data_IF_658552692246
#
_entry.id   IF_658552692246
#
_cell.length_a   1.000
_cell.length_b   1.000
_cell.length_c   1.000
_cell.angle_alpha   90.00
_cell.angle_beta   90.00
_cell.angle_gamma   90.00
#
_symmetry.space_group_name_H-M   'P 1'
#
loop_
_entity.id
_entity.type
_entity.pdbx_description
1 polymer ?
#
# COMPACT_ATOMS: atom_id res chain seq x y z
N UNK A 1 20.36 -21.04 9.64
CA UNK A 1 19.11 -20.93 11.02
C UNK A 1 18.21 -20.95 10.74
N UNK A 2 17.31 -21.71 11.58
CA UNK A 2 15.65 -22.21 11.67
C UNK A 2 15.20 -20.85 11.81
N UNK A 3 14.05 -19.91 10.93
CA UNK A 3 13.56 -19.31 11.56
C UNK A 3 12.22 -19.84 12.37
N UNK A 4 11.89 -18.23 13.13
CA UNK A 4 11.05 -18.78 14.11
C UNK A 4 9.90 -17.58 14.07
N UNK A 5 8.76 -17.47 14.68
CA UNK A 5 7.52 -16.64 14.80
C UNK A 5 8.43 -15.03 15.37
N UNK A 6 9.45 -15.55 16.18
CA UNK A 6 9.97 -14.35 16.75
C UNK A 6 10.49 -13.23 15.28
N UNK A 7 11.09 -14.15 14.25
CA UNK A 7 11.61 -13.56 12.89
C UNK A 7 10.52 -12.52 12.00
N UNK A 8 8.94 -12.72 12.28
CA UNK A 8 8.46 -12.22 11.72
C UNK A 8 8.52 -10.33 11.54
N UNK A 9 8.11 -9.72 10.17
CA UNK A 9 7.97 -8.66 10.22
C UNK A 9 7.12 -8.44 9.80
N UNK A 10 6.79 -6.56 9.38
CA UNK A 10 5.92 -6.20 8.17
C UNK A 10 6.53 -6.81 6.57
N UNK A 11 5.90 -7.11 5.77
CA UNK A 11 6.54 -7.36 4.99
C UNK A 11 6.97 -9.13 4.94
N UNK A 12 7.46 -9.48 5.65
CA UNK A 12 7.75 -10.59 5.45
C UNK A 12 6.70 -11.81 5.11
N UNK A 13 7.68 -12.34 3.80
CA UNK A 13 6.11 -14.10 3.27
C UNK A 13 6.86 -15.25 3.86
N UNK A 14 5.59 -15.61 4.26
CA UNK A 14 5.26 -17.07 5.05
C UNK A 14 5.32 -17.97 4.15
N UNK A 15 5.37 -19.08 3.65
CA UNK A 15 5.46 -20.78 3.41
C UNK A 15 4.29 -21.01 3.95
N UNK A 16 3.58 -21.35 4.31
CA UNK A 16 2.25 -21.56 5.26
C UNK A 16 1.72 -22.96 4.04
N UNK A 17 1.64 -24.46 4.42
CA UNK A 17 1.19 -24.98 3.34
C UNK A 17 1.56 -25.35 1.87
N UNK A 18 2.52 -24.95 1.89
CA UNK A 18 3.09 -24.68 0.05
C UNK A 18 2.36 -23.36 -0.24
N UNK A 19 1.80 -22.44 0.42
CA UNK A 19 1.35 -21.15 -0.08
C UNK A 19 1.72 -19.48 0.13
N UNK A 20 2.09 -19.13 -0.35
CA UNK A 20 2.71 -17.61 0.12
C UNK A 20 2.02 -16.85 0.70
N UNK A 21 2.43 -15.83 1.93
CA UNK A 21 1.01 -15.22 2.87
C UNK A 21 2.28 -13.84 3.08
N UNK A 22 2.05 -12.88 2.14
CA UNK A 22 3.20 -11.83 3.27
C UNK A 22 1.97 -10.88 4.38
N UNK A 23 2.71 -10.90 5.24
CA UNK A 23 2.75 -10.32 6.74
C UNK A 23 2.61 -8.49 6.30
N UNK A 24 1.01 -8.08 7.10
CA UNK A 24 0.89 -6.80 6.79
C UNK A 24 0.93 -6.17 7.95
N UNK A 25 0.31 -7.32 8.97
CA UNK A 25 0.94 -6.55 10.46
C UNK A 25 1.15 -7.87 11.65
N UNK A 26 1.42 -7.45 12.27
CA UNK A 26 1.78 -8.56 13.53
C UNK A 26 2.27 -7.57 14.90
N UNK A 27 1.80 -8.26 15.82
CA UNK A 27 1.93 -7.68 17.24
C UNK A 27 2.22 -8.94 18.10
N UNK A 28 3.43 -9.30 18.80
CA UNK A 28 3.93 -9.68 19.92
C UNK A 28 3.35 -9.85 21.15
N UNK A 29 2.56 -10.67 21.70
CA UNK A 29 1.75 -10.67 23.15
C UNK A 29 2.27 -11.97 23.80
N UNK A 30 2.91 -11.16 25.46
CA UNK A 30 3.18 -11.98 26.14
C UNK A 30 1.87 -11.73 27.38
N UNK A 31 1.30 -12.51 27.63
CA UNK A 31 0.45 -12.54 28.32
C UNK A 31 0.66 -12.83 30.01
N UNK A 32 0.16 -12.31 31.09
CA UNK A 32 0.84 -12.38 32.39
C UNK A 32 0.42 -13.96 32.97
N UNK A 33 -0.68 -14.46 32.13
CA UNK A 33 -0.75 -16.13 32.59
C UNK A 33 -0.88 -16.84 31.02
N UNK A 34 -0.10 -17.55 31.14
CA UNK A 34 -0.31 -18.03 29.56
C UNK A 34 1.09 -18.47 28.68
N UNK A 35 1.01 -18.99 27.71
CA UNK A 35 2.30 -18.82 26.61
C UNK A 35 2.37 -17.53 26.05
N UNK A 36 3.57 -17.11 25.27
CA UNK A 36 3.45 -15.84 24.25
C UNK A 36 3.16 -16.62 22.87
N UNK A 37 2.49 -15.81 22.28
CA UNK A 37 1.68 -15.85 21.30
C UNK A 37 2.48 -14.45 20.32
N UNK A 38 2.19 -14.73 18.59
CA UNK A 38 2.42 -13.84 17.49
C UNK A 38 0.67 -13.75 17.24
N UNK A 39 0.38 -12.55 17.34
CA UNK A 39 -0.95 -12.33 16.29
C UNK A 39 -0.61 -11.43 14.98
N UNK A 40 -0.70 -12.26 14.09
CA UNK A 40 -0.41 -11.43 12.32
C UNK A 40 -1.79 -11.44 11.65
N UNK A 41 -1.80 -9.86 10.84
CA UNK A 41 -2.73 -10.23 9.68
C UNK A 41 -2.14 -10.18 8.39
N UNK A 42 -2.23 -11.66 8.05
CA UNK A 42 -1.66 -12.13 6.69
C UNK A 42 -2.61 -11.92 5.49
N UNK A 43 -1.92 -11.93 4.49
CA UNK A 43 -2.58 -11.41 2.58
C UNK A 43 -1.80 -12.73 1.95
N UNK A 44 -2.47 -13.53 1.14
CA UNK A 44 -2.30 -14.85 0.54
C UNK A 44 -1.85 -13.97 -0.70
N UNK A 45 -0.99 -14.21 -1.44
CA UNK A 45 0.03 -13.80 -2.13
C UNK A 45 -0.87 -13.99 -3.47
N UNK A 46 -1.48 -15.21 -4.08
CA UNK A 46 -2.17 -15.35 -5.13
C UNK A 46 -3.03 -15.08 -5.41
N UNK A 47 -4.40 -15.14 -4.45
CA UNK A 47 -5.64 -14.76 -4.01
C UNK A 47 -6.18 -13.39 -3.75
N UNK A 48 -5.18 -12.77 -2.75
CA UNK A 48 -5.39 -11.37 -2.33
C UNK A 48 -5.91 -11.79 -0.75
N UNK A 49 -6.53 -13.04 -0.67
CA UNK A 49 -7.42 -13.12 0.61
C UNK A 49 -6.48 -12.85 1.78
N UNK A 50 -7.46 -11.82 2.71
CA UNK A 50 -6.44 -11.25 4.27
C UNK A 50 -7.06 -11.88 5.40
N UNK A 51 -6.44 -12.93 6.34
CA UNK A 51 -7.07 -13.52 7.01
C UNK A 51 -6.33 -12.97 8.54
N UNK A 52 -6.83 -12.96 9.52
CA UNK A 52 -5.73 -13.15 11.09
C UNK A 52 -5.86 -14.18 11.08
N UNK A 53 -4.54 -14.93 11.52
CA UNK A 53 -3.36 -15.63 12.26
C UNK A 53 -2.76 -15.06 13.64
N UNK A 54 -3.07 -16.61 14.18
CA UNK A 54 -2.40 -16.28 15.56
C UNK A 54 -1.08 -18.09 15.54
N UNK A 55 0.46 -17.09 16.05
CA UNK A 55 1.22 -18.20 15.96
C UNK A 55 1.59 -18.33 17.12
N UNK A 56 1.75 -19.54 18.09
CA UNK A 56 2.67 -19.78 18.92
C UNK A 56 4.30 -19.18 19.21
N UNK A 57 4.54 -18.13 20.18
CA UNK A 57 5.74 -17.63 20.28
C UNK A 57 7.24 -18.71 20.07
N UNK A 58 8.13 -18.48 19.27
CA UNK A 58 8.74 -19.66 18.92
C UNK A 58 8.95 -20.54 18.55
N UNK A 59 7.44 -20.97 17.71
CA UNK A 59 7.13 -21.71 16.66
C UNK A 59 8.10 -21.45 15.44
N UNK A 60 8.21 -22.68 15.02
CA UNK A 60 9.35 -22.89 13.61
C UNK A 60 9.05 -22.47 12.20
N UNK A 61 8.93 -21.51 11.03
CA UNK A 61 8.49 -21.02 10.30
C UNK A 61 9.57 -21.28 8.93
N UNK A 62 8.98 -21.15 7.69
CA UNK A 62 9.13 -21.31 6.43
C UNK A 62 9.02 -19.53 6.29
N UNK A 63 10.36 -19.05 6.02
CA UNK A 63 10.22 -17.49 5.18
C UNK A 63 10.87 -17.66 3.85
N UNK A 64 9.79 -16.94 2.77
CA UNK A 64 10.76 -17.11 1.65
C UNK A 64 11.58 -15.63 1.53
N UNK A 65 12.22 -15.63 1.01
CA UNK A 65 13.42 -14.76 -0.13
C UNK A 65 12.94 -14.16 -0.91
N UNK A 66 12.37 -12.92 -0.41
CA UNK A 66 11.40 -11.61 -1.56
C UNK A 66 12.78 -10.75 -2.05
N UNK A 67 12.96 -10.63 -3.20
CA UNK A 67 13.41 -9.52 -4.24
C UNK A 67 13.10 -8.17 -3.61
N UNK A 68 13.20 -7.33 -3.49
CA UNK A 68 12.74 -5.71 -3.38
C UNK A 68 13.38 -4.44 -4.55
N UNK A 69 12.39 -4.10 -5.23
CA UNK A 69 13.09 -3.51 -6.15
C UNK A 69 12.33 -2.26 -6.32
N UNK A 70 13.11 -1.09 -6.70
CA UNK A 70 12.66 0.42 -6.47
C UNK A 70 12.25 0.20 -8.39
N UNK A 71 11.01 0.74 -8.77
CA UNK A 71 10.50 0.98 -9.92
C UNK A 71 9.57 1.51 -9.97
N UNK A 72 9.47 2.65 -11.20
CA UNK A 72 8.81 3.70 -11.42
C UNK A 72 7.46 3.34 -12.70
N UNK A 73 6.13 3.86 -11.89
CA UNK A 73 4.75 3.83 -12.64
C UNK A 73 5.07 4.94 -14.21
N UNK A 74 5.13 3.98 -14.66
CA UNK A 74 4.79 4.66 -16.12
C UNK A 74 3.77 4.85 -16.74
N UNK A 75 2.60 3.76 -17.09
CA UNK A 75 1.14 4.14 -17.70
C UNK A 75 0.73 2.43 -17.47
N UNK A 76 -0.81 3.02 -17.83
CA UNK A 76 -1.79 1.30 -17.44
C UNK A 76 -1.65 0.70 -19.06
N UNK A 77 -2.17 -0.23 -19.09
CA UNK A 77 -2.39 -1.75 -19.87
C UNK A 77 -3.19 -2.76 -19.73
N UNK A 78 -4.51 -2.47 -19.97
CA UNK A 78 -5.31 -3.10 -20.18
C UNK A 78 -5.33 -4.12 -18.43
N UNK A 79 -5.19 -4.80 -18.45
CA UNK A 79 -5.63 -5.41 -16.40
C UNK A 79 -4.16 -5.36 -15.89
N UNK A 80 -3.27 -4.50 -16.74
CA UNK A 80 -1.44 -4.33 -15.67
C UNK A 80 -1.25 -3.04 -15.70
N UNK A 81 -0.58 -2.78 -14.83
CA UNK A 81 0.18 -1.27 -14.82
C UNK A 81 1.86 -2.01 -15.18
N UNK A 82 2.07 -0.91 -15.89
CA UNK A 82 3.58 -1.19 -16.55
C UNK A 82 4.55 0.06 -15.77
N UNK A 83 5.50 -0.78 -15.19
CA UNK A 83 6.61 -0.04 -14.70
C UNK A 83 7.86 -0.02 -15.15
N UNK A 84 8.64 0.34 -14.70
CA UNK A 84 10.22 1.13 -15.42
C UNK A 84 11.19 0.14 -14.29
N UNK A 85 11.76 -0.29 -14.28
CA UNK A 85 13.13 -0.41 -13.58
C UNK A 85 14.20 1.01 -13.98
N UNK A 86 14.51 1.85 -13.47
CA UNK A 86 15.14 2.55 -13.75
C UNK A 86 17.07 2.75 -14.01
N UNK A 87 17.12 1.29 -13.34
CA UNK A 87 18.66 1.17 -13.54
C UNK A 87 18.78 -0.08 -15.46
N UNK A 88 17.92 -0.59 -15.24
CA UNK A 88 17.99 -1.55 -16.10
C UNK A 88 17.21 -0.87 -17.73
N UNK A 89 15.80 -0.05 -17.48
CA UNK A 89 15.31 0.20 -18.55
C UNK A 89 13.73 -0.69 -18.92
N UNK A 90 14.24 -1.81 -17.98
CA UNK A 90 13.16 -2.79 -18.47
C UNK A 90 11.52 -2.79 -17.87
N UNK A 91 10.60 -2.66 -18.66
CA UNK A 91 8.96 -2.59 -18.40
C UNK A 91 8.71 -4.01 -17.97
N UNK A 92 8.18 -3.56 -16.77
CA UNK A 92 7.34 -4.30 -16.07
C UNK A 92 5.75 -4.69 -15.64
N UNK A 93 5.12 -5.96 -16.02
CA UNK A 93 3.38 -5.85 -16.27
C UNK A 93 3.55 -6.26 -15.09
N UNK A 94 2.51 -5.67 -14.17
CA UNK A 94 2.35 -5.86 -12.85
C UNK A 94 0.35 -5.71 -12.81
N UNK A 95 -0.12 -7.14 -12.74
CA UNK A 95 -1.58 -7.03 -12.26
C UNK A 95 -1.54 -6.04 -11.50
N UNK A 96 -3.17 -5.25 -11.45
CA UNK A 96 -3.69 -3.86 -10.93
C UNK A 96 -4.48 -4.31 -9.82
N UNK A 97 -4.92 -5.54 -9.66
CA UNK A 97 -5.33 -6.80 -8.44
C UNK A 97 -3.85 -6.51 -7.13
N UNK A 98 -2.76 -6.51 -7.77
CA UNK A 98 -1.47 -6.39 -6.50
C UNK A 98 -1.59 -5.06 -6.19
N UNK A 99 -2.03 -3.83 -6.93
CA UNK A 99 -1.57 -2.74 -6.58
C UNK A 99 -3.37 -2.14 -5.67
N UNK A 100 -4.06 -2.92 -5.88
CA UNK A 100 -5.32 -2.88 -5.30
C UNK A 100 -5.97 -1.13 -5.35
N UNK A 101 -6.95 -0.56 -4.18
CA UNK A 101 -7.59 0.44 -3.95
C UNK A 101 -6.86 1.67 -3.69
N UNK A 102 -4.90 1.08 -3.54
CA UNK A 102 -4.03 2.52 -3.65
C UNK A 102 -3.62 3.10 -5.31
N UNK A 103 -4.47 2.37 -6.47
CA UNK A 103 -4.36 2.83 -7.67
C UNK A 103 -4.60 3.80 -7.73
N UNK A 104 -5.85 4.48 -6.90
CA UNK A 104 -6.42 5.43 -7.37
C UNK A 104 -5.25 7.17 -7.10
N UNK A 105 -3.87 6.41 -7.08
CA UNK A 105 -3.25 7.46 -6.17
C UNK A 105 -2.06 7.49 -6.58
N UNK A 106 -1.81 6.25 -7.87
CA UNK A 106 -0.75 6.05 -9.06
C UNK A 106 -0.57 6.95 -10.05
N UNK A 107 0.25 7.79 -9.82
CA UNK A 107 0.65 9.15 -10.82
C UNK A 107 1.89 8.62 -11.55
N UNK A 108 1.82 8.49 -12.79
CA UNK A 108 3.07 8.42 -13.94
C UNK A 108 4.45 9.40 -13.28
N UNK A 109 5.47 8.65 -13.20
CA UNK A 109 6.72 8.63 -12.38
C UNK A 109 6.48 8.44 -11.19
N UNK A 110 5.85 7.93 -10.45
CA UNK A 110 5.63 7.28 -8.92
C UNK A 110 6.70 6.45 -8.88
N UNK A 111 7.96 6.61 -8.31
CA UNK A 111 8.42 5.38 -7.16
C UNK A 111 8.47 4.59 -6.29
N UNK A 112 7.78 3.35 -6.77
CA UNK A 112 7.50 2.35 -6.00
C UNK A 112 7.98 1.17 -5.48
N UNK A 113 7.54 0.32 -4.58
CA UNK A 113 8.72 -0.44 -4.06
C UNK A 113 7.60 -1.69 -4.26
N UNK A 114 8.40 -2.64 -5.23
CA UNK A 114 7.85 -3.66 -5.71
C UNK A 114 8.27 -5.19 -5.21
N UNK A 115 7.56 -5.79 -4.53
CA UNK A 115 8.45 -7.27 -3.92
C UNK A 115 8.09 -8.46 -5.31
N UNK A 116 9.36 -9.01 -5.45
CA UNK A 116 9.14 -10.65 -6.16
C UNK A 116 10.10 -11.39 -5.61
N UNK A 117 9.35 -12.89 -5.85
CA UNK A 117 9.69 -14.12 -5.35
C UNK A 117 9.80 -15.00 -6.53
N UNK A 118 11.06 -15.56 -7.29
CA UNK A 118 11.24 -15.91 -8.15
C UNK A 118 10.78 -15.15 -9.18
N UNK A 119 10.75 -14.07 -9.73
CA UNK A 119 10.59 -12.90 -11.06
C UNK A 119 9.35 -12.76 -10.92
N UNK A 120 8.22 -13.31 -9.88
CA UNK A 120 6.62 -13.01 -10.21
C UNK A 120 6.59 -11.72 -8.70
N UNK A 121 5.73 -10.92 -9.11
CA UNK A 121 5.87 -10.06 -8.22
C UNK A 121 4.75 -10.29 -7.61
N UNK A 122 4.74 -10.27 -5.89
CA UNK A 122 4.01 -10.66 -4.79
C UNK A 122 3.21 -9.11 -4.39
N UNK A 123 4.21 -8.26 -4.36
CA UNK A 123 3.44 -6.71 -4.01
C UNK A 123 3.92 -5.51 -4.02
N UNK A 124 3.03 -4.31 -4.25
CA UNK A 124 3.81 -3.00 -4.88
C UNK A 124 3.25 -2.24 -3.16
N UNK A 125 4.39 -1.37 -3.27
CA UNK A 125 4.37 -0.65 -1.85
C UNK A 125 4.31 0.87 -2.56
N UNK A 126 3.12 2.13 -2.05
CA UNK A 126 3.49 2.90 -3.20
C UNK A 126 4.17 4.03 -1.67
N UNK A 127 4.49 5.17 -2.21
CA UNK A 127 5.37 6.04 -1.06
C UNK A 127 4.10 6.58 -0.43
N UNK A 128 4.65 6.88 0.88
CA UNK A 128 3.50 7.24 1.96
C UNK A 128 2.48 8.25 1.34
N UNK A 129 3.03 9.33 0.92
CA UNK A 129 2.27 9.92 0.41
C UNK A 129 2.83 10.71 -1.22
N UNK A 130 1.77 11.34 -1.49
CA UNK A 130 1.86 11.52 -3.10
C UNK A 130 1.45 12.99 -3.26
N UNK A 131 1.88 13.56 -4.32
CA UNK A 131 1.61 15.05 -4.39
C UNK A 131 0.87 14.88 -6.04
N UNK A 132 -0.75 15.63 -5.49
CA UNK A 132 -1.92 15.69 -6.65
C UNK A 132 -1.87 16.74 -6.95
N UNK A 133 -2.98 17.64 -8.65
CA UNK A 133 -3.15 18.31 -8.76
C UNK A 133 -4.79 18.19 -8.57
N UNK A 134 -5.31 19.22 -7.49
CA UNK A 134 -6.91 19.15 -8.05
C UNK A 134 -7.29 19.70 -9.15
N UNK A 135 -8.26 18.98 -10.11
CA UNK A 135 -8.86 19.13 -11.00
C UNK A 135 -10.16 19.48 -11.03
N UNK A 136 -11.01 19.06 -10.19
CA UNK A 136 -12.07 19.20 -9.57
C UNK A 136 -12.34 19.61 -8.15
N UNK A 137 -13.21 20.71 -7.92
CA UNK A 137 -13.72 21.10 -6.53
C UNK A 137 -14.92 22.15 -6.60
N UNK A 138 -15.77 21.85 -6.18
CA UNK A 138 -16.62 23.31 -5.64
C UNK A 138 -16.16 24.09 -4.79
N UNK A 139 -16.67 25.52 -4.70
CA UNK A 139 -16.53 26.22 -4.20
C UNK A 139 -16.84 26.51 -2.50
N UNK A 140 -15.37 26.73 -1.86
CA UNK A 140 -16.06 25.81 -0.57
C UNK A 140 -17.09 27.56 0.56
N UNK A 141 -18.34 27.14 0.19
CA UNK A 141 -18.98 28.21 1.02
C UNK A 141 -19.90 27.60 2.12
N UNK A 142 -19.32 28.76 3.15
CA UNK A 142 -19.84 28.54 4.60
C UNK A 142 -21.29 28.98 4.60
N UNK A 143 -22.01 27.56 4.28
CA UNK A 143 -23.35 27.56 4.70
C UNK A 143 -23.53 26.63 5.98
N UNK A 144 -24.45 26.73 6.59
CA UNK A 144 -25.03 25.90 8.18
C UNK A 144 -24.80 24.30 7.93
N UNK A 145 -23.44 24.42 7.68
CA UNK A 145 -23.40 22.48 7.80
C UNK A 145 -22.07 22.43 8.88
N UNK A 146 -22.96 21.41 9.77
CA UNK A 146 -22.14 21.15 11.15
C UNK A 146 -20.72 20.23 10.96
N UNK A 147 -20.31 20.16 9.41
CA UNK A 147 -19.45 19.65 9.52
C UNK A 147 -17.75 20.39 9.07
N UNK A 148 -17.02 20.38 9.84
CA UNK A 148 -15.86 21.04 9.98
C UNK A 148 -14.93 21.31 8.78
N UNK A 149 -15.21 21.93 7.84
CA UNK A 149 -14.43 22.70 6.70
C UNK A 149 -13.89 22.12 5.73
N UNK A 150 -14.45 20.80 5.58
CA UNK A 150 -13.86 19.90 4.51
C UNK A 150 -14.68 19.91 3.62
N UNK A 151 -14.43 19.78 2.09
CA UNK A 151 -14.98 19.72 1.05
C UNK A 151 -14.43 18.65 0.31
N UNK A 152 -15.40 17.59 -1.07
CA UNK A 152 -14.70 16.80 -1.79
C UNK A 152 -14.24 17.64 -3.01
N UNK A 153 -13.14 17.15 -3.49
CA UNK A 153 -11.92 17.27 -4.29
C UNK A 153 -11.79 16.14 -5.50
N UNK A 154 -11.72 16.20 -6.62
CA UNK A 154 -11.52 15.32 -7.51
C UNK A 154 -10.10 15.66 -7.66
N UNK A 155 -8.81 14.66 -7.93
CA UNK A 155 -7.21 15.06 -8.57
C UNK A 155 -6.91 13.98 -9.68
N UNK A 156 -6.10 14.58 -10.22
CA UNK A 156 -5.71 14.52 -11.50
C UNK A 156 -6.01 12.93 -11.86
N UNK A 157 -5.63 12.11 -10.70
CA UNK A 157 -5.49 10.78 -10.84
C UNK A 157 -7.03 9.79 -10.87
N UNK A 158 -8.14 10.80 -10.59
CA UNK A 158 -9.47 10.32 -10.75
C UNK A 158 -10.44 10.20 -9.69
N UNK A 159 -9.23 9.95 -8.34
CA UNK A 159 -9.77 9.94 -6.72
C UNK A 159 -10.40 11.07 -6.62
N UNK A 160 -11.13 10.72 -5.61
CA UNK A 160 -11.92 11.95 -4.79
C UNK A 160 -11.88 11.83 -3.24
N UNK A 161 -10.89 13.15 -3.06
CA UNK A 161 -10.41 13.27 -1.35
C UNK A 161 -11.43 14.18 -0.54
N UNK A 162 -11.34 14.55 0.59
CA UNK A 162 -11.61 15.33 1.42
C UNK A 162 -10.31 16.50 1.50
N UNK A 163 -10.64 17.83 1.11
CA UNK A 163 -9.47 19.07 1.54
C UNK A 163 -10.16 19.80 2.17
N UNK A 164 -9.39 20.58 2.44
CA UNK A 164 -9.74 22.15 3.09
C UNK A 164 -10.79 22.72 1.89
N UNK A 165 -11.82 23.47 3.29
CA UNK A 165 -12.28 24.48 1.90
C UNK A 165 -11.79 25.75 1.17
N UNK A 166 -10.51 25.89 1.58
CA UNK A 166 -9.92 26.83 1.00
C UNK A 166 -9.00 26.57 -0.23
N UNK A 167 -9.14 25.10 -0.34
CA UNK A 167 -8.58 24.26 -1.66
C UNK A 167 -9.16 24.74 -2.74
N UNK A 168 -8.67 24.97 -4.00
CA UNK A 168 -9.00 25.53 -5.06
C UNK A 168 -8.53 24.46 -6.50
N UNK A 169 -9.33 24.75 -7.62
CA UNK A 169 -8.78 23.97 -8.65
C UNK A 169 -7.57 24.45 -9.16
N UNK A 170 -6.46 23.45 -9.84
CA UNK A 170 -4.98 23.75 -9.84
C UNK A 170 -4.28 23.67 -8.85
N UNK A 171 -4.34 23.40 -7.83
CA UNK A 171 -4.15 23.71 -6.62
C UNK A 171 -2.78 22.31 -6.45
N UNK A 172 -1.45 22.00 -6.16
CA UNK A 172 -1.51 20.75 -5.42
C UNK A 172 -1.34 20.56 -3.91
N UNK A 173 -2.01 19.49 -3.53
CA UNK A 173 -1.99 18.97 -2.57
C UNK A 173 -0.95 17.23 -2.23
N UNK A 174 -0.92 17.33 -1.01
CA UNK A 174 -0.09 16.02 -0.50
C UNK A 174 -1.41 15.34 0.43
N UNK A 175 -1.47 13.90 -0.51
CA UNK A 175 -2.05 12.83 0.07
C UNK A 175 -1.58 11.54 0.90
N UNK A 176 -1.99 11.73 1.30
CA UNK A 176 -1.46 9.98 1.98
C UNK A 176 -2.51 8.88 1.19
N UNK A 177 -1.32 7.93 0.80
CA UNK A 177 -1.51 6.60 -0.43
C UNK A 177 -2.14 5.62 0.74
N UNK A 178 -1.79 5.63 2.17
CA UNK A 178 -2.93 4.22 2.83
C UNK A 178 -3.76 4.72 2.66
N UNK A 179 -4.53 5.79 3.43
CA UNK A 179 -6.41 6.31 3.51
C UNK A 179 -6.65 7.83 2.71
N UNK A 180 -6.24 7.96 1.55
CA UNK A 180 -6.43 9.35 1.00
C UNK A 180 -6.74 10.50 1.44
N UNK A 181 -6.01 10.58 3.19
CA UNK A 181 -6.62 11.64 3.63
C UNK A 181 -5.29 12.89 3.18
N UNK A 182 -5.92 14.23 3.18
CA UNK A 182 -5.49 15.81 3.09
C UNK A 182 -4.25 15.19 3.95
N UNK A 183 -2.89 15.99 3.72
CA UNK A 183 -1.53 15.96 4.33
C UNK A 183 -1.59 17.43 4.37
N UNK A 184 -1.97 18.33 3.33
CA UNK A 184 -1.28 19.50 3.26
C UNK A 184 -1.35 20.21 1.83
N UNK A 185 -1.23 21.64 1.51
CA UNK A 185 -0.68 22.13 0.39
C UNK A 185 0.80 21.93 0.19
N UNK A 186 0.88 21.81 -1.12
CA UNK A 186 2.08 21.37 -1.81
C UNK A 186 2.16 22.98 -3.03
N UNK A 187 3.31 23.88 -2.25
CA UNK A 187 3.48 25.43 -3.18
C UNK A 187 4.78 25.05 -4.68
#
# INVERSE_FOLDING_TARGET
MAQTTKDIKNGSVLNLDGQLWAVIKFQHVKPGKGPAFVRTTIKNVLSGKIVDKTFNAGMKMEFETVDNRNLQYSYEDGDNFVFMDMTTYDQIYIPKTLVGDQAKFLLEGTDCVVSFHDGTPLSVELPASVILTVTHTEPGLQGNRSNAGTKPATVETGAEIQVPLFIGEGEKVKVNTTDGSYLGREN
#
